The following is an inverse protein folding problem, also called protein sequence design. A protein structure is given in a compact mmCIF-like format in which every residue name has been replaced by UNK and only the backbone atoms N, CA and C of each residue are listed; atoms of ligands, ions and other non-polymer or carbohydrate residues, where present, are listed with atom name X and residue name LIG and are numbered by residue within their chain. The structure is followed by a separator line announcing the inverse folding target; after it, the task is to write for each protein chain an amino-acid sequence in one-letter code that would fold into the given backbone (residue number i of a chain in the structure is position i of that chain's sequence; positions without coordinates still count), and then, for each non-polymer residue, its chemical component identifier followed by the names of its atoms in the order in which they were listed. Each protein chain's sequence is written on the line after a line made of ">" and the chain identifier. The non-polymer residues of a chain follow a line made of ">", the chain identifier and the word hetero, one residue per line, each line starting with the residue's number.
data_IF_763828600033
#
_entry.id   IF_763828600033
#
_cell.length_a   1.000
_cell.length_b   1.000
_cell.length_c   1.000
_cell.angle_alpha   90.00
_cell.angle_beta   90.00
_cell.angle_gamma   90.00
#
_symmetry.space_group_name_H-M   'P 1'
#
loop_
_entity.id
_entity.type
_entity.pdbx_description
1 polymer ?
#
# COMPACT_ATOMS: atom_id res chain seq x y z
N UNK A 1 45.63 57.18 -28.34
CA UNK A 1 43.96 56.22 -28.18
C UNK A 1 44.36 54.72 -28.17
N UNK A 2 43.72 54.51 -26.59
CA UNK A 2 43.81 53.31 -26.28
C UNK A 2 42.89 53.15 -25.81
N UNK A 3 42.12 51.49 -26.29
CA UNK A 3 40.78 51.22 -25.73
C UNK A 3 41.00 50.15 -24.90
N UNK A 4 40.48 50.61 -23.81
CA UNK A 4 40.10 49.73 -22.90
C UNK A 4 39.48 48.91 -22.83
N UNK A 5 39.40 47.51 -22.75
CA UNK A 5 38.65 45.85 -22.78
C UNK A 5 37.97 46.04 -21.19
N UNK A 6 36.79 46.03 -21.19
CA UNK A 6 36.43 45.78 -19.69
C UNK A 6 35.72 44.57 -19.87
N UNK A 7 36.48 43.35 -18.91
CA UNK A 7 35.51 42.09 -18.68
C UNK A 7 34.60 42.08 -17.67
N UNK A 8 33.26 41.46 -18.10
CA UNK A 8 32.08 41.80 -17.61
C UNK A 8 32.49 40.48 -16.71
N UNK A 9 32.45 40.11 -15.46
CA UNK A 9 32.95 38.77 -14.78
C UNK A 9 31.14 38.38 -14.09
N UNK A 10 30.53 37.22 -15.04
CA UNK A 10 29.08 37.25 -14.33
C UNK A 10 29.53 36.31 -13.39
N UNK A 11 29.23 36.95 -12.20
CA UNK A 11 29.30 35.50 -10.98
C UNK A 11 27.57 35.02 -11.02
N UNK A 12 28.19 33.35 -11.25
CA UNK A 12 26.72 32.57 -11.22
C UNK A 12 26.47 32.46 -9.73
N UNK A 13 25.24 33.20 -9.54
CA UNK A 13 24.92 32.49 -7.89
C UNK A 13 24.21 31.11 -8.38
N UNK A 14 24.81 30.08 -7.81
CA UNK A 14 23.82 28.53 -7.47
C UNK A 14 23.34 28.71 -6.63
N UNK A 15 21.96 28.93 -6.92
CA UNK A 15 20.71 29.29 -5.78
C UNK A 15 20.88 27.58 -5.80
N UNK A 16 20.41 27.28 -4.59
CA UNK A 16 20.18 26.03 -3.99
C UNK A 16 18.59 25.72 -4.91
N UNK A 17 18.50 24.71 -5.72
CA UNK A 17 16.68 24.34 -5.55
C UNK A 17 16.03 24.26 -4.16
N UNK A 18 15.16 25.42 -4.32
CA UNK A 18 13.70 24.90 -3.58
C UNK A 18 12.86 23.82 -4.02
N UNK A 19 13.72 22.89 -3.31
CA UNK A 19 12.74 21.71 -3.49
C UNK A 19 11.05 21.95 -3.36
N UNK A 20 10.42 22.68 -4.18
CA UNK A 20 9.01 22.85 -3.76
C UNK A 20 8.40 21.60 -3.29
N UNK A 21 7.93 21.70 -2.45
CA UNK A 21 7.11 20.56 -1.57
C UNK A 21 5.49 20.62 -2.57
N UNK A 22 5.66 19.49 -3.20
CA UNK A 22 4.46 19.70 -4.49
C UNK A 22 3.64 18.82 -3.56
N UNK A 23 2.65 20.37 -3.12
CA UNK A 23 1.20 19.70 -2.13
C UNK A 23 0.46 19.07 -3.21
N UNK A 24 0.43 17.41 -2.86
CA UNK A 24 0.11 16.23 -3.49
C UNK A 24 -1.35 16.71 -3.33
N UNK A 25 -2.20 16.57 -4.49
CA UNK A 25 -3.82 16.73 -4.26
C UNK A 25 -3.97 15.63 -4.06
N UNK A 26 -5.05 15.28 -2.78
CA UNK A 26 -5.47 13.76 -2.38
C UNK A 26 -6.51 13.54 -3.88
N UNK A 27 -5.88 12.08 -3.94
CA UNK A 27 -6.51 11.28 -4.98
C UNK A 27 -8.06 11.36 -5.06
N UNK A 28 -9.28 11.81 -5.95
CA UNK A 28 -10.40 11.80 -5.69
C UNK A 28 -10.54 9.92 -6.29
N UNK A 29 -11.55 9.67 -5.87
CA UNK A 29 -12.18 8.07 -6.71
C UNK A 29 -13.40 8.16 -6.45
N UNK A 30 -13.89 7.09 -7.22
CA UNK A 30 -15.50 6.65 -6.94
C UNK A 30 -15.64 5.29 -7.34
N UNK A 31 -16.44 4.66 -6.39
CA UNK A 31 -16.82 3.07 -6.42
C UNK A 31 -17.49 2.35 -7.30
N UNK A 32 -18.77 3.28 -7.96
CA UNK A 32 -19.78 3.38 -9.21
C UNK A 32 -19.44 4.62 -9.85
N UNK A 33 -18.63 4.64 -10.46
CA UNK A 33 -18.20 5.99 -11.45
C UNK A 33 -18.52 5.87 -13.05
N UNK A 34 -18.74 6.72 -13.65
CA UNK A 34 -18.96 6.50 -15.22
C UNK A 34 -17.28 6.31 -16.12
N UNK A 35 -16.24 6.64 -15.70
CA UNK A 35 -15.12 6.38 -16.71
C UNK A 35 -14.54 5.65 -15.89
N UNK A 36 -13.58 4.83 -16.83
CA UNK A 36 -13.10 3.70 -17.24
C UNK A 36 -12.67 2.94 -16.04
N UNK A 37 -11.51 4.28 -15.32
CA UNK A 37 -10.93 4.20 -13.91
C UNK A 37 -11.30 4.03 -12.67
N UNK A 38 -12.78 4.59 -12.58
CA UNK A 38 -13.93 4.73 -11.48
C UNK A 38 -15.08 3.82 -11.62
N UNK A 39 -15.08 2.97 -12.71
CA UNK A 39 -16.07 1.83 -13.57
C UNK A 39 -16.01 0.88 -11.94
N UNK A 40 -17.37 0.87 -11.61
CA UNK A 40 -17.47 -0.59 -10.60
C UNK A 40 -16.83 -1.76 -11.27
N UNK A 41 -16.13 -2.52 -10.10
CA UNK A 41 -15.42 -3.89 -10.86
C UNK A 41 -15.68 -4.79 -9.43
N UNK A 42 -15.93 -6.01 -10.05
CA UNK A 42 -16.94 -7.13 -9.33
C UNK A 42 -15.33 -7.98 -8.73
N UNK A 43 -14.57 -7.40 -9.63
CA UNK A 43 -12.94 -8.29 -9.13
C UNK A 43 -12.13 -7.54 -8.09
N UNK A 44 -10.87 -7.55 -7.53
CA UNK A 44 -9.97 -6.64 -6.97
C UNK A 44 -8.66 -6.54 -8.08
N UNK A 45 -9.64 -5.72 -8.76
CA UNK A 45 -8.94 -5.31 -10.26
C UNK A 45 -8.46 -3.37 -9.95
N UNK A 46 -9.57 -2.88 -9.62
CA UNK A 46 -9.22 -1.34 -9.16
C UNK A 46 -8.55 -1.39 -7.79
N UNK A 47 -7.01 -0.07 -8.17
CA UNK A 47 -6.32 0.11 -6.85
C UNK A 47 -6.19 1.33 -7.13
N UNK A 48 -5.91 2.26 -5.84
CA UNK A 48 -5.74 3.31 -5.93
C UNK A 48 -4.02 3.65 -5.01
N UNK A 49 -3.21 4.11 -5.20
CA UNK A 49 -2.07 4.13 -4.44
C UNK A 49 -1.79 5.40 -4.14
N UNK A 50 -1.06 5.69 -3.01
CA UNK A 50 -1.34 7.36 -2.57
C UNK A 50 -1.02 7.54 -1.03
N UNK A 51 -0.91 8.68 -0.49
CA UNK A 51 -0.79 8.91 0.80
C UNK A 51 -2.20 9.61 1.27
N UNK A 52 -2.77 10.10 0.58
CA UNK A 52 -4.34 11.14 1.10
C UNK A 52 -5.32 10.62 0.09
N UNK A 53 -6.51 10.51 0.25
CA UNK A 53 -7.80 10.65 -0.95
C UNK A 53 -8.43 10.65 -0.13
N UNK A 54 -10.11 10.67 -1.32
CA UNK A 54 -11.37 10.90 -1.41
C UNK A 54 -12.12 9.90 -1.74
N UNK A 55 -13.08 8.97 -1.20
CA UNK A 55 -13.91 8.59 -2.51
C UNK A 55 -15.29 8.29 -1.93
N UNK A 56 -16.12 8.33 -3.02
CA UNK A 56 -17.27 8.61 -2.85
C UNK A 56 -17.68 7.40 -3.49
N UNK A 57 -18.70 6.90 -3.03
CA UNK A 57 -20.02 5.38 -3.42
C UNK A 57 -20.42 5.47 -4.72
N UNK A 58 -20.28 6.27 -5.68
CA UNK A 58 -20.85 6.98 -6.98
C UNK A 58 -20.57 8.44 -7.59
N UNK A 59 -21.07 8.37 -8.51
CA UNK A 59 -20.19 9.78 -9.45
C UNK A 59 -21.12 10.79 -8.92
N UNK A 60 -22.34 10.70 -8.63
CA UNK A 60 -23.86 11.57 -8.87
C UNK A 60 -23.87 11.68 -6.70
N UNK A 61 -23.19 11.53 -6.09
CA UNK A 61 -23.18 11.94 -4.27
C UNK A 61 -23.08 12.81 -4.50
N UNK A 62 -24.45 13.21 -3.64
CA UNK A 62 -24.73 14.51 -2.89
C UNK A 62 -26.08 14.92 -3.74
N UNK A 63 -26.26 14.47 -5.43
CA UNK A 63 -27.27 14.88 -5.90
C UNK A 63 -28.47 13.80 -6.19
N UNK A 64 -28.14 12.48 -6.53
CA UNK A 64 -29.21 11.37 -6.27
C UNK A 64 -28.45 10.00 -5.09
N UNK A 65 -29.29 9.29 -4.86
CA UNK A 65 -29.17 8.01 -4.41
C UNK A 65 -28.33 6.97 -5.49
N UNK A 66 -27.44 6.14 -4.81
CA UNK A 66 -26.40 5.23 -5.39
C UNK A 66 -27.17 4.11 -5.52
N UNK A 67 -27.01 3.27 -7.10
CA UNK A 67 -27.34 2.12 -7.90
C UNK A 67 -27.75 1.38 -6.64
N UNK A 68 -28.33 0.01 -7.10
CA UNK A 68 -28.76 -1.06 -6.60
C UNK A 68 -28.02 -2.12 -7.26
N UNK A 69 -28.12 -3.31 -6.44
CA UNK A 69 -27.19 -4.54 -7.30
C UNK A 69 -25.84 -4.04 -7.64
N UNK A 70 -25.07 -3.42 -6.86
CA UNK A 70 -23.95 -3.14 -7.17
C UNK A 70 -22.50 -4.05 -6.39
N UNK A 71 -21.78 -4.82 -6.70
CA UNK A 71 -21.03 -5.22 -6.50
C UNK A 71 -19.20 -4.78 -6.54
N UNK A 72 -19.11 -3.89 -5.63
CA UNK A 72 -17.65 -2.97 -6.25
C UNK A 72 -16.55 -3.22 -5.61
N UNK A 73 -15.30 -3.19 -5.83
CA UNK A 73 -13.71 -4.02 -4.99
C UNK A 73 -12.93 -3.17 -5.24
N UNK A 74 -12.46 -2.34 -4.21
CA UNK A 74 -11.15 -1.11 -4.37
C UNK A 74 -10.27 -1.66 -3.56
N UNK A 75 -9.42 -1.59 -4.06
CA UNK A 75 -7.62 -1.27 -2.76
C UNK A 75 -7.21 -0.61 -2.92
N UNK A 76 -7.04 0.21 -1.43
CA UNK A 76 -6.12 1.12 -1.31
C UNK A 76 -5.31 0.93 -0.75
N UNK A 77 -3.58 1.32 -1.39
CA UNK A 77 -2.16 1.32 -1.06
C UNK A 77 -1.51 2.27 -0.63
N UNK A 78 -0.53 2.31 0.37
CA UNK A 78 0.02 3.03 0.93
C UNK A 78 1.48 2.65 0.29
N UNK A 79 2.29 3.65 0.15
CA UNK A 79 3.96 3.19 0.56
C UNK A 79 4.36 2.44 1.56
N UNK A 80 5.20 1.48 1.42
CA UNK A 80 5.76 0.32 2.33
C UNK A 80 6.06 0.99 3.83
N UNK A 81 6.04 0.52 4.85
CA UNK A 81 6.23 1.36 6.15
C UNK A 81 4.70 2.35 6.50
N UNK A 82 4.03 2.76 5.75
CA UNK A 82 2.80 3.62 6.00
C UNK A 82 1.75 2.44 6.27
N UNK A 83 0.74 2.51 7.48
CA UNK A 83 -0.47 2.30 7.30
C UNK A 83 -1.96 3.11 6.90
N UNK A 84 -2.76 2.79 6.71
CA UNK A 84 -4.07 3.22 5.67
C UNK A 84 -4.76 3.58 7.03
N UNK A 85 -5.80 4.76 7.17
CA UNK A 85 -6.50 5.51 8.11
C UNK A 85 -7.72 5.27 6.82
N UNK A 86 -9.15 5.12 7.15
CA UNK A 86 -10.45 5.36 6.12
C UNK A 86 -11.31 5.91 7.52
N UNK A 87 -11.71 7.27 7.35
CA UNK A 87 -12.62 8.51 7.67
C UNK A 87 -14.10 8.37 7.54
N UNK A 88 -15.03 8.88 8.06
CA UNK A 88 -16.23 9.12 7.44
C UNK A 88 -16.47 10.65 7.35
N UNK A 89 -16.79 10.90 6.31
CA UNK A 89 -17.32 12.47 6.25
C UNK A 89 -18.12 12.63 6.62
N UNK A 90 -19.00 11.66 5.33
CA UNK A 90 -20.73 11.28 5.20
C UNK A 90 -20.99 10.32 4.99
N UNK A 91 -22.40 9.38 5.80
CA UNK A 91 -22.29 8.24 5.56
C UNK A 91 -23.31 8.18 5.57
N UNK A 92 -24.60 7.32 4.56
CA UNK A 92 -25.41 7.55 4.81
C UNK A 92 -25.71 5.67 3.52
N UNK A 93 -26.28 4.94 4.28
CA UNK A 93 -26.11 3.21 3.28
C UNK A 93 -27.24 3.16 4.22
N UNK A 94 -28.08 2.15 3.59
CA UNK A 94 -29.30 1.44 3.75
C UNK A 94 -29.21 0.46 4.68
N UNK A 95 -29.46 0.50 5.44
CA UNK A 95 -29.17 -0.58 6.87
C UNK A 95 -29.24 -0.31 8.36
N UNK A 96 -29.49 -1.49 8.97
CA UNK A 96 -29.36 -1.13 9.98
C UNK A 96 -27.86 -0.94 10.66
N UNK A 97 -27.35 -0.17 11.77
CA UNK A 97 -26.34 -0.23 12.52
C UNK A 97 -25.81 -1.38 13.01
N UNK A 98 -26.77 -2.20 13.59
CA UNK A 98 -26.36 -3.49 14.47
C UNK A 98 -26.19 -4.79 13.32
N UNK A 99 -26.91 -4.99 12.60
CA UNK A 99 -26.44 -6.24 11.93
C UNK A 99 -26.30 -6.32 10.44
N UNK A 100 -26.47 -5.04 9.18
CA UNK A 100 -25.99 -4.61 7.64
C UNK A 100 -26.30 -5.58 7.33
N UNK A 101 -27.83 -6.13 6.93
CA UNK A 101 -28.04 -7.28 6.36
C UNK A 101 -28.68 -7.03 5.19
N UNK A 102 -28.69 -5.65 4.49
CA UNK A 102 -28.67 -4.80 3.32
C UNK A 102 -27.52 -4.04 2.67
N UNK A 103 -27.34 -3.11 2.07
CA UNK A 103 -26.44 -2.51 1.97
C UNK A 103 -25.41 -2.45 2.70
N UNK A 104 -23.96 -2.30 2.24
CA UNK A 104 -22.91 -2.79 3.32
C UNK A 104 -21.93 -2.61 2.83
N UNK A 105 -20.61 -1.72 3.38
CA UNK A 105 -19.32 -1.79 2.88
C UNK A 105 -18.59 -1.87 4.12
N UNK A 106 -17.90 -3.45 3.29
CA UNK A 106 -16.91 -4.12 4.00
C UNK A 106 -15.31 -3.75 3.81
N UNK A 107 -14.94 -3.56 5.02
CA UNK A 107 -13.21 -3.26 5.01
C UNK A 107 -12.54 -4.67 5.58
N UNK A 108 -11.25 -4.90 4.45
CA UNK A 108 -10.23 -6.15 4.77
C UNK A 108 -9.19 -5.74 4.67
N UNK A 109 -8.44 -6.63 5.93
CA UNK A 109 -7.04 -5.52 6.03
C UNK A 109 -5.99 -6.68 5.30
N UNK A 110 -5.14 -6.26 5.04
CA UNK A 110 -3.89 -7.18 4.18
C UNK A 110 -2.87 -7.41 5.56
N UNK A 111 -2.27 -8.77 5.79
CA UNK A 111 -1.58 -9.73 6.46
C UNK A 111 -0.14 -8.81 6.21
N UNK A 112 0.27 -9.01 4.90
CA UNK A 112 1.40 -8.64 4.22
C UNK A 112 1.27 -7.68 3.83
N UNK A 113 2.78 -6.44 3.89
CA UNK A 113 2.80 -5.54 2.98
C UNK A 113 2.81 -5.56 1.16
N UNK A 114 2.03 -4.80 0.45
CA UNK A 114 1.91 -4.99 -0.80
C UNK A 114 2.82 -3.98 -1.23
N UNK A 115 3.87 -4.30 -2.03
CA UNK A 115 4.85 -3.31 -3.09
C UNK A 115 3.48 -2.88 -3.90
N UNK A 116 3.52 -1.59 -3.70
CA UNK A 116 2.72 -0.70 -5.29
C UNK A 116 3.32 -0.89 -7.05
N UNK A 117 4.51 -1.81 -7.02
CA UNK A 117 5.40 -1.60 -8.06
C UNK A 117 5.08 -3.06 -8.43
N UNK A 118 4.68 -4.19 -7.85
CA UNK A 118 4.95 -5.59 -8.08
C UNK A 118 3.86 -5.80 -8.88
N UNK A 119 2.55 -4.71 -8.48
CA UNK A 119 1.13 -4.89 -8.93
C UNK A 119 1.05 -5.12 -10.36
N UNK A 120 1.73 -4.65 -11.51
CA UNK A 120 1.22 -5.40 -13.07
C UNK A 120 2.21 -6.56 -13.23
N UNK A 121 2.68 -7.28 -12.60
CA UNK A 121 3.03 -8.44 -12.80
C UNK A 121 1.82 -9.67 -12.15
N UNK A 122 1.29 -9.93 -13.79
CA UNK A 122 0.55 -11.11 -13.55
C UNK A 122 0.48 -12.04 -12.54
N UNK A 123 2.11 -12.24 -12.52
CA UNK A 123 2.42 -13.24 -11.82
C UNK A 123 2.54 -13.22 -10.32
N UNK A 124 1.98 -12.09 -9.55
CA UNK A 124 1.86 -11.89 -8.17
C UNK A 124 0.79 -13.09 -7.47
N UNK A 125 1.11 -13.64 -6.05
CA UNK A 125 0.19 -14.14 -5.81
C UNK A 125 -1.18 -13.41 -5.55
N UNK A 126 -2.48 -14.35 -6.07
CA UNK A 126 -3.90 -13.54 -6.03
C UNK A 126 -3.99 -12.87 -4.73
N UNK A 127 -4.34 -11.60 -5.20
CA UNK A 127 -4.39 -10.72 -4.36
C UNK A 127 -5.91 -10.78 -3.48
N UNK A 128 -5.81 -11.91 -2.53
CA UNK A 128 -7.25 -12.34 -1.69
C UNK A 128 -7.75 -11.79 -0.16
N UNK A 129 -8.78 -11.03 -0.95
CA UNK A 129 -9.08 -9.82 0.45
C UNK A 129 -8.41 -10.70 1.77
N UNK A 130 -7.90 -9.84 3.30
CA UNK A 130 -7.33 -10.75 4.32
C UNK A 130 -8.75 -10.33 5.27
N UNK A 131 -8.34 -10.52 6.16
CA UNK A 131 -9.77 -10.73 7.04
C UNK A 131 -10.56 -9.72 7.11
N UNK A 132 -11.71 -9.71 7.04
CA UNK A 132 -12.86 -8.56 7.31
C UNK A 132 -12.66 -7.82 8.80
N UNK A 133 -12.37 -6.64 8.67
CA UNK A 133 -12.09 -5.78 10.01
C UNK A 133 -12.98 -4.99 10.14
N UNK A 134 -14.34 -4.40 9.07
CA UNK A 134 -15.15 -3.93 9.75
C UNK A 134 -16.33 -4.20 8.37
N UNK A 135 -17.74 -4.24 8.71
CA UNK A 135 -19.04 -4.41 8.29
C UNK A 135 -19.53 -3.00 8.46
N UNK A 136 -20.02 -1.47 7.86
CA UNK A 136 -20.75 -0.58 7.97
C UNK A 136 -21.80 -0.57 6.82
N UNK A 137 -23.13 0.06 7.57
CA UNK A 137 -24.55 0.34 7.00
C UNK A 137 -25.27 1.54 7.79
N UNK A 138 -25.85 1.89 7.74
CA UNK A 138 -26.95 2.38 8.60
C UNK A 138 -26.48 4.31 8.05
N UNK A 139 -26.99 4.85 8.95
CA UNK A 139 -26.44 6.53 8.93
C UNK A 139 -25.47 6.76 10.09
N UNK A 140 -24.23 7.33 9.78
CA UNK A 140 -23.10 7.68 10.82
C UNK A 140 -22.44 9.21 9.94
N UNK A 141 -22.74 10.45 11.15
CA UNK A 141 -22.21 11.15 11.20
C UNK A 141 -21.18 11.49 12.56
N UNK A 142 -20.05 12.43 12.15
CA UNK A 142 -19.51 12.64 13.07
C UNK A 142 -18.03 11.66 13.60
N UNK A 143 -18.30 10.14 13.06
CA UNK A 143 -17.41 9.08 13.18
C UNK A 143 -16.40 9.58 12.59
N UNK A 144 -14.83 10.29 13.38
CA UNK A 144 -13.85 10.08 12.65
C UNK A 144 -12.49 9.38 12.08
N UNK A 145 -13.06 7.88 12.38
CA UNK A 145 -12.68 7.00 11.95
C UNK A 145 -13.42 5.52 11.79
N UNK A 146 -13.11 5.02 10.47
CA UNK A 146 -14.09 3.94 9.95
C UNK A 146 -13.46 2.59 10.93
N UNK A 147 -11.65 2.76 10.08
CA UNK A 147 -10.98 1.52 10.30
C UNK A 147 -9.70 1.80 10.14
N UNK A 148 -8.63 1.31 10.29
CA UNK A 148 -7.14 1.18 10.25
C UNK A 148 -6.67 -0.13 10.04
N UNK A 149 -5.32 0.06 8.74
CA UNK A 149 -4.77 -1.23 8.57
C UNK A 149 -3.83 -1.53 9.42
N UNK A 150 -3.17 -3.25 9.52
CA UNK A 150 -1.97 -3.40 10.30
C UNK A 150 -1.16 -3.24 9.35
N UNK A 151 -1.26 -2.72 7.74
CA UNK A 151 0.08 -3.33 6.71
C UNK A 151 -0.33 -1.83 6.32
N UNK A 152 0.47 -1.61 5.08
CA UNK A 152 0.01 -0.67 3.99
C UNK A 152 -1.15 -0.64 3.52
N UNK A 153 -2.26 -1.94 3.41
CA UNK A 153 -2.87 -1.54 2.24
C UNK A 153 -4.08 -2.20 2.93
N UNK A 154 -5.74 -1.58 2.21
CA UNK A 154 -7.03 -1.86 3.17
C UNK A 154 -7.82 -2.37 1.56
N UNK A 155 -8.53 -3.28 1.59
CA UNK A 155 -9.17 -3.42 0.33
C UNK A 155 -10.91 -3.05 1.00
N UNK A 156 -11.75 -2.21 0.20
CA UNK A 156 -12.97 -2.10 0.40
C UNK A 156 -14.12 -3.26 -0.63
N UNK A 157 -14.86 -3.14 -0.08
CA UNK A 157 -16.08 -3.80 -0.78
C UNK A 157 -17.27 -3.76 -0.46
N UNK A 158 -17.62 -2.63 -1.75
CA UNK A 158 -18.85 -1.87 -1.61
C UNK A 158 -20.66 -3.29 -2.10
N UNK A 159 -21.38 -3.44 -1.69
CA UNK A 159 -22.19 -4.14 -2.00
C UNK A 159 -23.14 -3.61 -1.90
N UNK A 160 -24.45 -3.49 -2.74
CA UNK A 160 -25.76 -2.84 -2.97
C UNK A 160 -27.18 -4.23 -3.15
N UNK A 161 -27.90 -4.50 -2.25
CA UNK A 161 -29.18 -4.93 -2.83
C UNK A 161 -30.00 -5.12 -4.08
N UNK A 162 -30.98 -5.32 -4.21
CA UNK A 162 -31.35 -5.73 -5.45
C UNK A 162 -32.76 -4.54 -5.37
N UNK A 163 -32.80 -3.94 -4.34
CA UNK A 163 -33.77 -2.98 -3.87
C UNK A 163 -33.73 -1.61 -4.54
N UNK A 164 -34.37 -0.84 -5.56
CA UNK A 164 -33.88 0.16 -6.31
C UNK A 164 -33.62 1.41 -5.20
N UNK A 165 -33.32 2.50 -5.64
CA UNK A 165 -33.29 3.37 -5.10
C UNK A 165 -34.31 4.70 -4.95
N UNK A 166 -35.15 4.23 -5.52
CA UNK A 166 -36.52 4.92 -5.14
C UNK A 166 -37.22 4.51 -4.23
N UNK A 167 -36.82 3.28 -3.40
CA UNK A 167 -37.07 2.31 -2.60
C UNK A 167 -36.28 2.31 -1.45
N UNK A 168 -35.18 2.93 -1.11
CA UNK A 168 -34.30 3.44 -0.37
C UNK A 168 -33.64 5.04 -0.95
N UNK A 169 -33.75 5.58 -0.18
CA UNK A 169 -33.66 6.90 -0.70
C UNK A 169 -31.87 7.83 -0.13
N UNK A 170 -31.09 6.46 0.50
CA UNK A 170 -29.97 6.62 1.18
C UNK A 170 -28.95 7.77 -0.20
N UNK A 171 -28.18 8.25 0.54
CA UNK A 171 -27.15 8.73 -0.55
C UNK A 171 -26.03 8.12 -0.42
N UNK A 172 -26.09 7.18 -0.03
CA UNK A 172 -24.20 6.73 0.05
C UNK A 172 -23.30 7.48 0.99
N UNK A 173 -21.89 7.09 0.50
CA UNK A 173 -21.16 7.72 1.28
C UNK A 173 -19.98 8.51 0.59
N UNK A 174 -19.38 9.18 1.79
CA UNK A 174 -17.93 9.98 1.16
C UNK A 174 -17.20 10.23 2.37
N UNK A 175 -16.34 9.04 1.79
CA UNK A 175 -14.95 8.78 3.07
C UNK A 175 -13.50 9.71 2.63
N UNK A 176 -12.77 10.25 3.90
CA UNK A 176 -11.26 10.44 3.54
C UNK A 176 -10.34 9.16 4.15
N UNK A 177 -9.52 9.12 3.65
CA UNK A 177 -8.25 8.32 3.71
C UNK A 177 -7.11 8.62 3.78
N UNK A 178 -6.42 8.37 4.54
CA UNK A 178 -4.62 9.24 4.58
C UNK A 178 -3.66 7.92 4.81
N UNK A 179 -2.65 7.80 4.58
CA UNK A 179 -1.88 7.18 5.38
C UNK A 179 -1.05 7.81 5.75
N UNK A 180 -0.09 7.11 7.30
CA UNK A 180 0.43 7.50 7.96
C UNK A 180 1.80 6.25 8.33
N UNK A 181 2.87 7.45 8.61
CA UNK A 181 4.62 6.19 8.75
C UNK A 181 4.03 5.79 10.44
N UNK A 182 4.18 4.59 10.00
CA UNK A 182 4.38 3.54 11.65
C UNK A 182 6.20 3.78 11.60
N UNK A 183 6.12 4.31 13.27
CA UNK A 183 8.34 4.36 13.71
C UNK A 183 8.19 2.95 14.18
N UNK A 184 9.48 2.63 14.08
CA UNK A 184 10.01 1.56 14.05
C UNK A 184 9.86 0.89 15.57
N UNK A 185 9.32 1.12 16.05
CA UNK A 185 8.90 0.54 17.86
C UNK A 185 7.56 -0.25 17.78
N UNK A 186 6.99 -0.77 16.78
CA UNK A 186 5.73 -1.63 16.81
C UNK A 186 6.22 -2.58 15.50
N UNK A 187 6.82 -2.43 14.24
CA UNK A 187 7.30 -3.70 13.43
C UNK A 187 8.22 -4.72 14.22
N UNK A 188 8.11 -5.85 13.92
CA UNK A 188 9.34 -6.98 14.29
C UNK A 188 10.01 -6.39 12.49
N UNK A 189 10.95 -6.17 12.95
CA UNK A 189 12.44 -6.11 11.90
C UNK A 189 12.34 -7.66 10.73
N UNK A 190 11.89 -7.31 9.66
CA UNK A 190 12.34 -8.38 8.62
C UNK A 190 13.43 -7.73 8.18
N UNK A 191 14.50 -8.04 9.04
CA UNK A 191 16.02 -7.40 8.95
C UNK A 191 16.08 -8.26 7.43
N UNK A 192 15.66 -7.90 6.30
CA UNK A 192 16.29 -8.18 5.12
C UNK A 192 18.20 -8.18 4.87
N UNK A 193 18.71 -9.05 5.33
CA UNK A 193 19.78 -8.78 5.56
C UNK A 193 20.56 -8.56 4.55
N UNK A 194 21.25 -7.70 4.34
CA UNK A 194 22.09 -6.37 3.09
C UNK A 194 22.55 -7.00 1.98
N UNK A 195 21.62 -6.91 0.79
CA UNK A 195 22.47 -6.85 -0.34
C UNK A 195 23.88 -5.36 -0.46
N UNK A 196 24.94 -5.82 0.02
CA UNK A 196 25.99 -5.51 0.29
C UNK A 196 26.59 -4.96 -1.30
N UNK A 197 26.45 -4.30 -1.96
CA UNK A 197 27.00 -4.10 -3.38
C UNK A 197 28.65 -4.70 -3.04
N UNK A 198 29.11 -5.63 -3.20
CA UNK A 198 30.54 -6.20 -3.48
C UNK A 198 30.65 -5.30 -5.35
N UNK A 199 31.42 -4.20 -4.80
CA UNK A 199 32.38 -3.67 -5.81
C UNK A 199 33.58 -4.23 -6.29
N UNK A 200 34.02 -5.20 -6.86
CA UNK A 200 35.39 -5.61 -6.84
C UNK A 200 36.35 -4.57 -7.79
N UNK A 201 37.37 -3.77 -6.80
CA UNK A 201 38.28 -3.50 -7.53
C UNK A 201 39.22 -4.44 -7.24
N UNK A 202 40.23 -5.00 -8.27
CA UNK A 202 40.92 -5.31 -8.17
C UNK A 202 42.43 -5.63 -7.17
N UNK A 203 42.69 -6.27 -6.26
CA UNK A 203 43.85 -7.06 -6.72
C UNK A 203 44.23 -8.24 -5.37
N UNK A 204 44.18 -8.97 -5.77
CA UNK A 204 45.36 -10.13 -4.43
C UNK A 204 43.92 -11.18 -3.90
N UNK A 205 44.62 -12.27 -4.31
CA UNK A 205 43.44 -13.47 -3.60
C UNK A 205 44.00 -13.81 -2.14
N UNK A 206 42.92 -13.22 -1.01
CA UNK A 206 42.69 -13.85 0.30
C UNK A 206 41.04 -14.34 0.75
N UNK A 207 41.03 -15.64 0.62
CA UNK A 207 40.20 -16.78 0.96
C UNK A 207 38.92 -15.52 1.63
N UNK A 208 37.99 -15.75 1.22
CA UNK A 208 36.63 -15.78 2.26
C UNK A 208 36.29 -16.53 2.39
N UNK A 209 36.53 -17.30 3.51
CA UNK A 209 36.08 -18.34 3.99
C UNK A 209 34.62 -17.86 4.77
N UNK A 210 33.51 -18.56 3.84
CA UNK A 210 32.17 -18.22 4.62
C UNK A 210 32.19 -19.07 6.16
N UNK A 211 31.64 -19.04 7.35
CA UNK A 211 31.31 -19.41 8.32
C UNK A 211 30.62 -19.34 8.44
N UNK A 212 28.85 -20.15 8.49
CA UNK A 212 28.12 -20.13 9.28
C UNK A 212 27.92 -20.34 10.40
N UNK A 213 28.05 -19.57 11.90
CA UNK A 213 27.62 -20.33 12.57
C UNK A 213 26.02 -19.54 13.00
N UNK A 214 25.25 -20.66 13.07
CA UNK A 214 23.97 -20.97 13.80
C UNK A 214 24.36 -20.55 15.14
N UNK A 215 23.68 -19.32 16.24
CA UNK A 215 23.73 -19.46 17.44
C UNK A 215 22.26 -19.13 17.83
N UNK A 216 22.01 -20.61 18.29
CA UNK A 216 21.00 -20.72 19.54
C UNK A 216 21.25 -20.47 20.94
N UNK A 217 20.75 -19.55 21.25
CA UNK A 217 20.93 -19.44 22.57
C UNK A 217 19.16 -19.40 23.51
N UNK A 218 18.98 -19.96 24.06
CA UNK A 218 19.78 -20.86 25.17
C UNK A 218 20.37 -22.26 25.50
N UNK A 219 21.01 -23.32 25.21
CA UNK A 219 21.14 -24.63 26.12
C UNK A 219 22.78 -24.46 26.28
N UNK A 220 22.88 -24.61 27.11
CA UNK A 220 24.33 -24.78 28.00
C UNK A 220 24.69 -26.24 27.19
N UNK A 221 25.84 -26.84 26.08
CA UNK A 221 26.52 -28.07 26.10
C UNK A 221 27.55 -27.72 25.10
N UNK A 222 28.97 -28.46 25.36
CA UNK A 222 30.01 -28.38 24.25
C UNK A 222 29.66 -29.56 23.28
N UNK A 223 29.57 -29.43 21.94
CA UNK A 223 29.20 -30.87 21.11
C UNK A 223 30.62 -30.70 20.39
N UNK A 224 31.80 -31.53 19.83
CA UNK A 224 32.65 -31.94 19.15
C UNK A 224 32.29 -31.87 18.23
N UNK A 225 32.70 -31.70 16.85
CA UNK A 225 32.61 -32.92 15.66
C UNK A 225 33.42 -32.48 14.66
N UNK A 226 34.90 -32.73 14.27
CA UNK A 226 35.74 -33.65 13.50
C UNK A 226 34.99 -33.15 12.22
N UNK A 227 36.70 -32.50 11.43
CA UNK A 227 36.69 -32.50 9.89
C UNK A 227 36.87 -33.32 9.48
N UNK A 228 35.73 -33.91 8.39
CA UNK A 228 36.62 -34.93 7.52
C UNK A 228 36.55 -34.42 5.88
N UNK A 229 37.49 -34.79 5.29
CA UNK A 229 37.68 -34.07 3.99
C UNK A 229 38.24 -35.48 3.26
N UNK A 230 37.03 -35.53 2.30
CA UNK A 230 36.89 -35.75 0.54
C UNK A 230 35.76 -35.17 0.11
N UNK A 231 36.25 -35.22 -1.20
CA UNK A 231 37.41 -35.56 -2.05
C UNK A 231 36.73 -35.44 -4.23
N UNK A 232 37.42 -34.82 -4.81
CA UNK A 232 36.32 -34.32 -6.21
C UNK A 232 37.17 -34.96 -7.09
N UNK A 233 36.59 -35.91 -7.80
CA UNK A 233 37.46 -36.40 -8.99
C UNK A 233 36.92 -35.43 -9.93
N UNK A 234 37.90 -35.44 -10.46
CA UNK A 234 37.63 -34.50 -12.25
C UNK A 234 37.79 -35.32 -13.23
N UNK A 235 36.90 -35.93 -14.54
CA UNK A 235 36.99 -36.39 -15.52
C UNK A 235 37.25 -35.61 -16.30
N UNK A 236 38.39 -35.33 -17.06
CA UNK A 236 38.56 -34.37 -18.42
C UNK A 236 38.45 -35.73 -19.68
N UNK A 237 37.93 -35.54 -20.57
CA UNK A 237 37.65 -35.67 -21.75
C UNK A 237 38.97 -35.58 -22.80
N UNK A 238 39.84 -36.14 -23.53
CA UNK A 238 40.70 -35.65 -24.93
C UNK A 238 40.73 -37.16 -24.87
#
# INVERSE_FOLDING_TARGET
>A
MWKGIALLQTFFCCFPELVAVMGVEPSIGFFDGNDHLNQCRTRLERRITGLSGVLYSHSLFGRMPYNASRNCFLMLIAPIGYRVRVRVVEFDVNGRNTSCEKDTLHVFDHETAIDPSSIHLKSGPPLTPGPIIGQFCGRRTNTTELSVSTMNALTLWWHTDALLSQQHPAKGFHLHWNAFRVTAHGMPSVQMAGLSHCTAWRTTPLLCMRASALVDLPSQRPLRKNFELCGVEFKDEW
#
